data_IF_996317072205
#
_entry.id   IF_996317072205
#
_cell.length_a   1.000
_cell.length_b   1.000
_cell.length_c   1.000
_cell.angle_alpha   90.00
_cell.angle_beta   90.00
_cell.angle_gamma   90.00
#
_symmetry.space_group_name_H-M   'P 1'
#
loop_
_entity.id
_entity.type
_entity.pdbx_description
1 polymer ?
#
# COMPACT_ATOMS: atom_id res chain seq x y z
N UNK A 1 23.19 60.62 -1.85
CA UNK A 1 22.57 61.52 -2.74
C UNK A 1 22.68 61.39 -4.45
N UNK A 2 21.33 61.46 -4.96
CA UNK A 2 21.00 61.35 -6.09
C UNK A 2 20.71 59.73 -7.19
N UNK A 3 19.84 59.36 -7.40
CA UNK A 3 18.67 60.81 -8.09
C UNK A 3 17.01 59.70 -8.69
N UNK A 4 16.09 59.74 -8.59
CA UNK A 4 15.11 58.93 -9.08
C UNK A 4 15.09 59.40 -10.62
N UNK A 5 14.79 59.04 -11.40
CA UNK A 5 13.64 59.08 -12.76
C UNK A 5 12.49 58.15 -13.06
N UNK A 6 11.55 58.39 -12.20
CA UNK A 6 9.46 57.83 -13.55
C UNK A 6 9.77 58.46 -14.85
N UNK A 7 9.59 57.86 -15.48
CA UNK A 7 7.96 58.71 -16.88
C UNK A 7 7.94 57.36 -17.83
N UNK A 8 6.96 57.49 -18.95
CA UNK A 8 5.81 57.81 -18.98
C UNK A 8 4.90 57.12 -19.76
N UNK A 9 3.75 55.84 -19.63
CA UNK A 9 2.86 56.00 -20.91
C UNK A 9 2.35 56.81 -21.92
N UNK A 10 2.12 56.65 -23.12
CA UNK A 10 0.82 56.53 -24.36
C UNK A 10 1.45 55.75 -25.51
N UNK A 11 0.96 54.49 -25.64
CA UNK A 11 -0.48 54.98 -26.59
C UNK A 11 -0.71 55.10 -27.90
N UNK A 12 -1.28 55.08 -29.05
CA UNK A 12 -2.37 53.85 -29.44
C UNK A 12 -2.15 53.54 -31.13
N UNK A 13 -3.02 52.51 -31.13
CA UNK A 13 -3.82 52.43 -32.41
C UNK A 13 -3.71 52.66 -33.70
N UNK A 14 -3.86 51.80 -34.84
CA UNK A 14 -5.20 50.95 -35.36
C UNK A 14 -4.90 50.11 -36.10
N UNK A 15 -5.66 48.99 -36.02
CA UNK A 15 -6.67 47.83 -36.60
C UNK A 15 -6.52 47.82 -37.90
N UNK A 16 -7.01 46.32 -38.21
CA UNK A 16 -7.40 45.81 -39.30
C UNK A 16 -8.48 44.61 -39.12
N UNK A 17 -9.17 44.29 -39.98
CA UNK A 17 -10.51 43.19 -39.79
C UNK A 17 -10.38 42.00 -40.45
N UNK A 18 -10.79 41.01 -40.18
CA UNK A 18 -11.64 40.16 -40.63
C UNK A 18 -11.09 38.48 -40.71
N UNK A 19 -12.46 37.69 -40.19
CA UNK A 19 -12.98 36.31 -41.01
C UNK A 19 -13.31 35.87 -40.16
N UNK A 20 -14.76 34.92 -39.69
CA UNK A 20 -15.26 34.46 -39.52
C UNK A 20 -15.11 33.01 -39.93
N UNK A 21 -14.36 32.06 -38.59
CA UNK A 21 -15.02 30.06 -39.20
C UNK A 21 -15.30 29.91 -37.73
N UNK A 22 -16.83 29.23 -38.25
CA UNK A 22 -17.37 28.07 -37.16
C UNK A 22 -17.09 26.85 -37.67
N UNK A 23 -16.91 25.94 -36.62
CA UNK A 23 -16.92 25.32 -35.71
C UNK A 23 -16.66 24.26 -34.91
N UNK A 24 -17.26 23.44 -33.83
CA UNK A 24 -16.71 21.86 -33.24
C UNK A 24 -15.63 22.59 -32.13
N UNK A 25 -16.12 22.56 -31.08
CA UNK A 25 -15.76 22.83 -29.44
C UNK A 25 -15.61 21.47 -29.15
N UNK A 26 -14.77 20.31 -29.67
CA UNK A 26 -14.46 19.17 -29.53
C UNK A 26 -13.91 19.42 -27.62
N UNK A 27 -15.03 19.02 -27.00
CA UNK A 27 -15.35 18.98 -25.79
C UNK A 27 -14.65 17.01 -25.20
N UNK A 28 -13.22 17.82 -25.17
CA UNK A 28 -11.97 16.20 -24.42
C UNK A 28 -12.77 16.04 -23.21
N UNK A 29 -13.42 14.65 -23.66
CA UNK A 29 -13.74 13.59 -22.76
C UNK A 29 -12.97 13.56 -21.47
N UNK A 30 -13.43 14.42 -20.59
CA UNK A 30 -12.02 14.29 -19.29
C UNK A 30 -12.38 12.09 -18.94
N UNK A 31 -11.44 11.65 -19.33
CA UNK A 31 -11.59 9.96 -18.89
C UNK A 31 -12.24 9.93 -17.38
N UNK A 32 -13.18 9.36 -17.45
CA UNK A 32 -13.99 9.24 -16.38
C UNK A 32 -12.86 8.96 -15.27
N UNK A 33 -12.28 9.85 -14.61
CA UNK A 33 -11.23 9.29 -13.09
C UNK A 33 -12.22 8.26 -12.26
N UNK A 34 -11.74 7.09 -12.90
CA UNK A 34 -11.80 5.85 -12.03
C UNK A 34 -12.44 6.35 -10.62
N UNK A 35 -12.93 6.21 -9.59
CA UNK A 35 -12.90 6.68 -8.21
C UNK A 35 -11.95 5.66 -7.52
N UNK A 36 -10.48 6.74 -6.91
CA UNK A 36 -9.93 5.99 -6.20
C UNK A 36 -10.83 5.34 -5.20
N UNK A 37 -10.79 4.22 -5.03
CA UNK A 37 -11.05 3.34 -3.84
C UNK A 37 -11.46 4.43 -2.56
N UNK A 38 -12.07 4.49 -1.74
CA UNK A 38 -11.79 5.06 -0.86
C UNK A 38 -10.45 4.80 0.16
N UNK A 39 -9.87 5.36 1.11
CA UNK A 39 -8.40 5.32 1.77
C UNK A 39 -8.96 4.33 2.71
N UNK A 40 -8.17 2.90 2.05
CA UNK A 40 -8.13 2.10 2.76
C UNK A 40 -7.82 2.27 4.31
N UNK A 41 -9.15 1.49 5.45
CA UNK A 41 -8.68 1.30 6.95
C UNK A 41 -7.39 1.20 7.27
N UNK A 42 -6.88 1.47 8.23
CA UNK A 42 -5.46 1.00 8.53
C UNK A 42 -5.30 -0.40 8.96
N UNK A 43 -6.51 -1.28 9.04
CA UNK A 43 -6.46 -2.89 8.61
C UNK A 43 -6.47 -2.93 7.56
N UNK A 44 -7.62 -2.83 6.60
CA UNK A 44 -7.77 -2.85 5.11
C UNK A 44 -6.29 -3.03 4.36
N UNK A 45 -5.18 -2.42 4.77
CA UNK A 45 -3.98 -1.76 4.10
C UNK A 45 -2.97 -3.40 4.19
N UNK A 46 -3.26 -4.48 5.28
CA UNK A 46 -3.21 -5.86 5.06
C UNK A 46 -3.42 -6.52 3.92
N UNK A 47 -4.18 -6.19 3.14
CA UNK A 47 -4.79 -7.12 2.39
C UNK A 47 -3.60 -7.17 1.34
N UNK A 48 -2.81 -7.93 1.01
CA UNK A 48 -2.43 -8.42 -0.10
C UNK A 48 -1.01 -9.31 -0.47
N UNK A 49 -0.29 -9.22 -1.06
CA UNK A 49 1.27 -10.94 -1.11
C UNK A 49 2.47 -9.66 -0.92
N UNK A 50 2.89 -10.33 0.37
CA UNK A 50 3.73 -10.43 1.29
C UNK A 50 5.05 -11.14 0.98
N UNK A 51 6.27 -10.73 0.45
CA UNK A 51 7.09 -11.62 0.09
C UNK A 51 8.85 -11.47 1.34
N UNK A 52 8.72 -12.10 2.10
CA UNK A 52 9.56 -12.61 2.95
C UNK A 52 10.87 -12.06 2.19
N UNK A 53 11.82 -11.23 3.09
CA UNK A 53 13.12 -10.32 2.53
C UNK A 53 14.34 -11.19 2.38
N UNK A 54 14.32 -12.35 2.77
CA UNK A 54 15.47 -13.07 2.72
C UNK A 54 15.23 -14.80 2.12
N UNK A 55 14.19 -15.00 1.85
CA UNK A 55 13.51 -16.48 1.19
C UNK A 55 12.29 -16.00 0.40
N UNK A 56 12.02 -17.21 -0.79
CA UNK A 56 10.71 -16.85 -1.39
C UNK A 56 9.32 -17.41 -0.86
N UNK A 57 9.25 -16.80 0.25
CA UNK A 57 8.55 -17.30 1.40
C UNK A 57 6.89 -16.36 1.60
N UNK A 58 5.74 -16.82 1.04
CA UNK A 58 4.75 -15.60 1.10
C UNK A 58 3.61 -15.50 1.99
N UNK A 59 3.42 -14.25 2.71
CA UNK A 59 2.30 -14.57 3.28
C UNK A 59 0.85 -13.70 2.47
N UNK A 60 -0.26 -14.26 2.39
CA UNK A 60 -1.10 -13.87 1.48
C UNK A 60 -2.35 -13.69 2.14
N UNK A 61 -3.01 -12.10 2.55
CA UNK A 61 -3.92 -11.46 3.28
C UNK A 61 -4.87 -11.87 2.24
N UNK A 62 -6.28 -12.17 2.14
CA UNK A 62 -7.16 -11.90 1.06
C UNK A 62 -8.49 -10.80 1.76
N UNK A 63 -8.45 -11.12 2.93
CA UNK A 63 -9.52 -10.38 3.21
C UNK A 63 -9.08 -9.74 5.24
N UNK A 64 -9.82 -8.65 5.59
CA UNK A 64 -10.01 -8.68 7.07
C UNK A 64 -11.24 -8.60 7.37
N UNK A 65 -11.47 -9.19 8.66
CA UNK A 65 -12.46 -10.06 9.40
C UNK A 65 -13.08 -8.20 10.29
N UNK A 66 -14.17 -7.93 10.55
CA UNK A 66 -14.57 -6.70 11.72
C UNK A 66 -13.86 -6.91 13.17
N UNK A 67 -13.70 -8.40 13.64
CA UNK A 67 -13.02 -8.27 14.62
C UNK A 67 -11.57 -8.30 14.70
N UNK A 68 -11.15 -8.45 13.63
CA UNK A 68 -9.64 -8.74 13.22
C UNK A 68 -9.11 -9.61 12.70
N UNK A 69 -9.96 -10.76 12.56
CA UNK A 69 -9.49 -12.30 11.85
C UNK A 69 -9.17 -11.60 10.46
N UNK A 70 -7.74 -12.85 10.24
CA UNK A 70 -7.52 -12.72 8.83
C UNK A 70 -7.54 -13.88 7.69
N UNK A 71 -8.29 -13.59 6.86
CA UNK A 71 -8.06 -14.50 5.55
C UNK A 71 -6.81 -14.74 5.00
N UNK A 72 -5.94 -15.49 5.30
CA UNK A 72 -4.37 -15.26 5.25
C UNK A 72 -4.24 -17.11 4.95
N UNK A 73 -3.00 -17.35 4.09
CA UNK A 73 -2.45 -18.16 3.29
C UNK A 73 -0.72 -17.64 3.83
N UNK A 74 -0.18 -19.02 4.15
CA UNK A 74 1.63 -19.05 3.86
C UNK A 74 1.98 -20.04 3.15
N UNK A 75 2.84 -19.52 2.47
CA UNK A 75 3.41 -20.48 1.23
C UNK A 75 5.01 -20.83 1.54
N UNK A 76 5.55 -21.67 1.68
CA UNK A 76 7.06 -22.54 1.52
C UNK A 76 7.12 -23.95 1.17
N UNK A 77 7.49 -23.79 -0.34
CA UNK A 77 7.12 -23.02 -1.67
C UNK A 77 5.64 -23.54 -1.21
N UNK A 78 5.13 -24.97 -1.07
CA UNK A 78 3.88 -25.17 -1.17
C UNK A 78 2.91 -24.30 0.20
N UNK A 79 1.36 -24.27 0.48
CA UNK A 79 0.78 -24.09 1.27
C UNK A 79 1.19 -24.69 2.52
N UNK A 80 1.02 -24.01 3.13
CA UNK A 80 1.64 -24.28 5.00
C UNK A 80 -0.54 -23.95 5.71
N UNK A 81 -0.62 -24.94 6.94
CA UNK A 81 -1.97 -24.83 7.33
C UNK A 81 -1.56 -23.60 8.19
N UNK A 82 -2.63 -22.48 8.23
CA UNK A 82 -2.55 -21.60 9.26
C UNK A 82 -3.57 -21.57 10.52
N UNK A 83 -3.18 -22.25 11.18
CA UNK A 83 -4.34 -22.38 12.17
C UNK A 83 -5.06 -21.22 12.91
N UNK A 84 -4.52 -19.99 12.76
CA UNK A 84 -4.80 -18.57 13.09
C UNK A 84 -3.98 -17.35 12.49
N UNK A 85 -4.85 -16.82 12.40
CA UNK A 85 -4.34 -15.42 11.77
C UNK A 85 -5.42 -13.79 12.17
N UNK A 86 -4.70 -13.65 12.64
CA UNK A 86 -5.48 -12.17 13.31
C UNK A 86 -4.52 -10.73 13.68
N UNK A 87 -5.06 -9.61 13.49
CA UNK A 87 -4.57 -8.40 13.58
C UNK A 87 -4.96 -7.37 14.18
N UNK A 88 -5.04 -6.64 14.98
CA UNK A 88 -5.10 -5.79 16.37
C UNK A 88 -4.32 -4.21 16.14
N UNK A 89 -5.19 -2.87 16.78
CA UNK A 89 -4.19 -1.85 17.05
C UNK A 89 -3.69 -2.18 18.08
N UNK A 90 -2.46 -2.36 18.48
CA UNK A 90 -1.32 -2.05 19.84
C UNK A 90 -0.47 -1.01 20.00
N UNK A 91 -0.87 -0.21 20.82
CA UNK A 91 0.61 0.58 21.45
C UNK A 91 0.66 1.76 19.98
N UNK A 92 -0.38 2.17 19.27
CA UNK A 92 -0.38 2.89 18.00
C UNK A 92 0.07 2.08 16.70
N UNK A 93 0.53 1.38 17.01
CA UNK A 93 0.94 0.17 15.73
C UNK A 93 -0.07 -0.90 14.95
N UNK A 94 -0.37 -1.05 13.96
CA UNK A 94 -1.38 -2.72 13.33
C UNK A 94 0.05 -3.20 13.56
N UNK A 95 -0.49 -4.91 14.34
CA UNK A 95 0.46 -5.99 14.56
C UNK A 95 -0.83 -6.96 13.75
N UNK A 96 0.10 -8.10 13.49
CA UNK A 96 -0.50 -9.19 12.83
C UNK A 96 0.19 -10.48 13.41
N UNK A 97 -0.31 -11.70 13.91
CA UNK A 97 -0.01 -12.71 14.20
C UNK A 97 -0.62 -13.83 13.21
N UNK A 98 0.57 -14.69 12.90
CA UNK A 98 0.04 -15.69 12.06
C UNK A 98 0.73 -17.03 12.84
N UNK A 99 0.03 -17.90 13.18
CA UNK A 99 0.21 -19.15 13.79
C UNK A 99 0.07 -20.31 12.44
N UNK A 100 1.60 -21.43 11.86
CA UNK A 100 1.49 -22.35 11.48
C UNK A 100 1.42 -23.56 11.98
N UNK A 101 0.71 -24.69 11.74
CA UNK A 101 0.09 -25.53 12.40
C UNK A 101 0.14 -26.96 11.33
N UNK A 102 1.18 -27.62 10.82
CA UNK A 102 1.55 -28.54 9.56
C UNK A 102 2.62 -29.13 10.05
N UNK A 103 3.33 -30.45 8.84
CA UNK A 103 4.22 -31.22 9.69
C UNK A 103 5.55 -30.27 9.07
N UNK A 104 6.28 -30.40 10.52
CA UNK A 104 7.56 -29.63 10.91
C UNK A 104 7.26 -28.03 11.35
N UNK A 105 5.60 -27.67 11.34
CA UNK A 105 5.29 -26.94 12.33
C UNK A 105 4.47 -26.48 13.22
N UNK A 106 4.81 -26.93 14.27
CA UNK A 106 4.35 -27.49 15.44
C UNK A 106 2.93 -27.03 16.38
N UNK A 107 3.09 -25.38 15.54
CA UNK A 107 2.45 -24.02 15.94
C UNK A 107 3.27 -22.78 15.91
N UNK A 108 4.50 -22.78 15.36
CA UNK A 108 5.58 -21.97 15.15
C UNK A 108 4.40 -20.84 14.43
N UNK A 109 4.95 -19.20 14.91
CA UNK A 109 3.99 -18.02 14.78
C UNK A 109 4.96 -16.62 14.62
N UNK A 110 4.36 -15.78 13.66
CA UNK A 110 4.69 -14.89 13.54
C UNK A 110 4.23 -13.93 14.08
N UNK A 111 5.29 -12.66 14.89
CA UNK A 111 4.03 -11.24 15.16
C UNK A 111 4.73 -10.25 14.89
N UNK A 112 4.01 -9.95 13.97
CA UNK A 112 4.87 -8.54 13.00
C UNK A 112 3.75 -7.12 13.11
N UNK A 113 4.92 -5.97 12.80
CA UNK A 113 4.34 -4.77 13.16
C UNK A 113 4.40 -4.53 11.47
N UNK A 114 3.00 -3.57 11.26
CA UNK A 114 2.75 -2.90 9.43
C UNK A 114 3.29 -1.45 9.70
N UNK A 115 4.30 -1.41 9.34
CA UNK A 115 5.25 0.24 8.83
C UNK A 115 4.68 0.58 7.81
N UNK A 116 3.59 1.72 7.91
CA UNK A 116 2.27 2.15 6.75
C UNK A 116 3.69 3.01 5.83
N UNK A 117 5.10 3.56 6.20
CA UNK A 117 5.87 4.02 5.63
C UNK A 117 6.67 3.77 4.47
N UNK A 118 7.23 2.19 4.87
CA UNK A 118 7.68 1.83 3.73
C UNK A 118 6.66 0.58 3.01
N UNK A 119 5.25 0.56 3.59
CA UNK A 119 4.41 -0.74 3.16
C UNK A 119 5.02 -2.40 3.21
N UNK A 120 5.55 -2.63 4.82
CA UNK A 120 6.28 -3.64 4.77
C UNK A 120 5.43 -4.47 6.05
N UNK A 121 5.97 -5.45 6.45
CA UNK A 121 5.69 -5.93 7.90
C UNK A 121 7.05 -6.59 8.26
N UNK A 122 7.06 -6.23 9.69
CA UNK A 122 8.42 -6.84 10.46
C UNK A 122 8.26 -7.37 11.67
N UNK A 123 9.15 -8.26 12.26
CA UNK A 123 9.02 -8.72 13.50
C UNK A 123 9.55 -9.99 13.51
N UNK A 124 9.29 -10.97 14.32
CA UNK A 124 9.38 -12.29 14.55
C UNK A 124 8.93 -13.70 14.16
N UNK A 125 9.80 -14.25 13.66
CA UNK A 125 9.09 -15.87 13.55
C UNK A 125 9.83 -16.72 14.95
N UNK A 126 9.10 -17.21 15.40
CA UNK A 126 9.02 -18.18 16.43
C UNK A 126 8.87 -19.53 16.03
N UNK A 127 10.18 -20.54 15.40
CA UNK A 127 10.01 -21.38 15.35
C UNK A 127 10.38 -22.14 16.25
N UNK A 128 8.67 -22.89 17.03
CA UNK A 128 9.30 -23.80 18.03
C UNK A 128 9.48 -25.07 17.76
N UNK A 129 9.46 -25.46 16.84
CA UNK A 129 10.15 -27.16 16.33
C UNK A 129 11.54 -27.08 16.45
N UNK A 130 12.55 -25.96 16.31
CA UNK A 130 13.91 -26.16 17.11
C UNK A 130 14.07 -24.70 18.47
N UNK A 131 13.06 -24.21 19.32
CA UNK A 131 13.12 -23.40 19.57
C UNK A 131 14.54 -22.21 19.80
N UNK A 132 13.75 -21.64 18.32
CA UNK A 132 14.64 -20.24 17.83
C UNK A 132 13.87 -18.99 17.35
N UNK A 133 14.30 -18.15 17.67
CA UNK A 133 13.42 -16.84 17.24
C UNK A 133 14.56 -16.10 16.02
N UNK A 134 13.82 -15.65 14.75
CA UNK A 134 14.38 -14.94 13.95
C UNK A 134 13.78 -13.93 13.54
N UNK A 135 14.60 -12.50 13.65
CA UNK A 135 13.66 -11.71 12.50
C UNK A 135 13.58 -11.53 11.78
N UNK A 136 12.54 -11.10 10.74
CA UNK A 136 11.98 -10.90 9.81
C UNK A 136 11.16 -9.73 8.96
N UNK A 137 11.47 -9.37 7.92
CA UNK A 137 10.59 -9.00 7.12
C UNK A 137 9.71 -9.09 5.67
N UNK A 138 8.99 -8.31 6.16
CA UNK A 138 8.04 -8.90 4.49
C UNK A 138 7.98 -7.02 3.69
N UNK A 139 8.39 -7.49 2.20
CA UNK A 139 7.44 -6.05 1.57
C UNK A 139 6.26 -6.64 0.59
N UNK A 140 5.49 -5.85 0.43
CA UNK A 140 4.55 -5.93 -0.36
C UNK A 140 4.92 -6.36 -2.11
N UNK A 141 4.22 -7.54 -2.66
CA UNK A 141 4.27 -7.52 -4.29
C UNK A 141 3.17 -7.10 -4.75
N UNK A 142 3.16 -6.74 -5.74
CA UNK A 142 2.11 -6.94 -6.91
C UNK A 142 2.19 -7.95 -7.24
N UNK A 143 1.09 -8.68 -7.35
CA UNK A 143 0.30 -9.84 -8.43
C UNK A 143 0.22 -9.56 -9.28
N UNK A 144 1.08 -9.52 -10.34
CA UNK A 144 0.55 -9.41 -11.50
C UNK A 144 -0.55 -10.53 -12.25
N UNK A 145 -1.16 -9.86 -12.59
CA UNK A 145 -2.53 -10.98 -12.98
C UNK A 145 -1.88 -12.07 -13.91
#
# INVERSE_FOLDING_TARGET
MSRVRRSRLLAALAAMVSMAAVACKAREATPASAAAPPPATAPDRLVGRWLRSDADYTIEIAGVGADGKLDARYLNPGPIHVSRAESAMAGGALRVLVELQDRGYPGSYYTLTYDPGSDSLTGVYHHLGINQQFEVAFSRISTTP
#
